data_IF_957320763178
#
_entry.id   IF_957320763178
#
_cell.length_a   1.000
_cell.length_b   1.000
_cell.length_c   1.000
_cell.angle_alpha   90.00
_cell.angle_beta   90.00
_cell.angle_gamma   90.00
#
_symmetry.space_group_name_H-M   'P 1'
#
loop_
_entity.id
_entity.type
_entity.pdbx_description
1 polymer ?
#
# COMPACT_ATOMS: atom_id res chain seq x y z
N UNK A 1 4.64 -2.60 14.62
CA UNK A 1 3.33 -3.25 13.81
C UNK A 1 3.83 -5.03 13.95
N UNK A 2 4.19 -5.51 15.39
CA UNK A 2 4.50 -6.62 16.10
C UNK A 2 4.30 -8.37 15.14
N UNK A 3 2.95 -7.95 14.73
CA UNK A 3 2.05 -8.95 13.92
C UNK A 3 2.63 -8.87 12.23
N UNK A 4 2.81 -8.30 11.73
CA UNK A 4 2.98 -8.13 10.14
C UNK A 4 4.29 -8.42 10.13
N UNK A 5 5.19 -7.27 10.47
CA UNK A 5 7.11 -7.80 10.52
C UNK A 5 7.18 -9.68 11.08
N UNK A 6 6.59 -9.82 11.95
CA UNK A 6 6.32 -11.29 11.78
C UNK A 6 5.54 -12.37 11.09
N UNK A 7 4.60 -12.20 10.63
CA UNK A 7 4.24 -12.77 9.57
C UNK A 7 4.75 -12.64 8.02
N UNK A 8 5.34 -11.18 7.72
CA UNK A 8 5.54 -11.30 6.39
C UNK A 8 7.45 -11.01 6.05
N UNK A 9 7.87 -11.75 7.39
CA UNK A 9 9.50 -11.70 7.52
C UNK A 9 10.13 -12.76 6.01
N UNK A 10 9.48 -13.63 5.45
CA UNK A 10 9.72 -14.45 4.77
C UNK A 10 9.53 -13.81 3.69
N UNK A 11 8.40 -12.77 3.56
CA UNK A 11 7.89 -12.27 2.06
C UNK A 11 9.29 -11.07 1.34
N UNK A 12 10.46 -11.01 2.08
CA UNK A 12 11.26 -10.24 1.39
C UNK A 12 12.36 -11.27 0.47
N UNK A 13 12.47 -12.48 0.58
CA UNK A 13 12.99 -12.90 -0.24
C UNK A 13 12.61 -13.91 -1.43
N UNK A 14 11.29 -13.51 -1.29
CA UNK A 14 10.14 -13.85 -2.33
C UNK A 14 10.11 -12.68 -3.33
N UNK A 15 9.98 -11.39 -3.08
CA UNK A 15 10.18 -10.17 -3.61
C UNK A 15 11.30 -9.88 -4.45
N UNK A 16 12.65 -10.48 -3.56
CA UNK A 16 13.48 -9.89 -4.37
C UNK A 16 14.18 -11.49 -5.74
N UNK A 17 13.39 -12.40 -5.15
CA UNK A 17 13.32 -13.10 -6.82
C UNK A 17 12.34 -12.89 -7.27
N UNK A 18 11.26 -11.88 -7.50
CA UNK A 18 10.17 -11.56 -8.06
C UNK A 18 10.62 -10.43 -9.44
N UNK A 19 9.88 -10.12 -10.25
CA UNK A 19 10.23 -9.37 -11.44
C UNK A 19 9.76 -8.02 -11.26
N UNK A 20 10.09 -6.91 -11.68
CA UNK A 20 9.67 -5.45 -11.02
C UNK A 20 8.40 -5.54 -11.61
N UNK A 21 7.69 -5.96 -13.05
CA UNK A 21 6.51 -5.65 -13.00
C UNK A 21 5.54 -7.03 -12.39
N UNK A 22 5.85 -8.08 -11.75
CA UNK A 22 5.28 -8.73 -10.83
C UNK A 22 4.94 -8.10 -9.54
N UNK A 23 6.32 -7.20 -8.75
CA UNK A 23 6.48 -6.80 -7.90
C UNK A 23 5.34 -5.24 -8.05
N UNK A 24 4.81 -4.47 -9.26
CA UNK A 24 4.60 -3.48 -9.34
C UNK A 24 2.88 -4.18 -9.14
N UNK A 25 2.87 -5.07 -10.12
CA UNK A 25 1.45 -5.66 -10.36
C UNK A 25 0.75 -5.97 -8.44
N UNK A 26 1.14 -6.95 -8.28
CA UNK A 26 1.48 -6.75 -6.51
C UNK A 26 0.86 -5.64 -5.52
N UNK A 27 1.89 -5.27 -5.64
CA UNK A 27 1.90 -3.70 -4.80
C UNK A 27 0.94 -2.76 -4.99
N UNK A 28 0.50 -2.67 -6.13
CA UNK A 28 -1.33 -2.06 -6.46
C UNK A 28 -2.01 -3.14 -6.30
N UNK A 29 -2.20 -3.78 -6.58
CA UNK A 29 -3.11 -4.97 -5.84
C UNK A 29 -3.35 -4.71 -4.86
N UNK A 30 -2.68 -4.45 -3.41
CA UNK A 30 -2.77 -4.62 -2.55
C UNK A 30 -2.82 -2.77 -1.83
N UNK A 31 -2.47 -2.13 -2.47
CA UNK A 31 -2.97 -0.65 -2.53
C UNK A 31 -4.59 -0.33 -2.52
N UNK A 32 -5.07 -1.01 -3.77
CA UNK A 32 -6.44 -1.00 -4.48
C UNK A 32 -7.31 -1.87 -3.32
N UNK A 33 -6.53 -3.12 -2.54
CA UNK A 33 -7.84 -3.89 -2.31
C UNK A 33 -7.49 -3.13 -0.49
N UNK A 34 -6.52 -2.77 -0.14
CA UNK A 34 -6.64 -1.75 1.12
C UNK A 34 -7.70 -0.54 0.91
N UNK A 35 -7.25 0.37 0.18
CA UNK A 35 -8.52 1.53 0.04
C UNK A 35 -9.68 1.04 -0.03
N UNK A 36 -10.44 -0.12 -1.06
CA UNK A 36 -11.58 -0.49 -1.15
C UNK A 36 -12.11 -1.05 -0.35
N UNK A 37 -11.05 -1.36 0.79
CA UNK A 37 -12.09 -1.97 2.03
C UNK A 37 -11.79 -1.71 3.51
N UNK A 38 -11.02 -0.42 3.64
CA UNK A 38 -11.17 0.52 4.40
C UNK A 38 -12.91 0.57 5.55
N UNK A 39 -12.58 0.46 6.70
CA UNK A 39 -13.91 0.99 6.67
C UNK A 39 -14.42 1.51 8.45
N UNK A 40 -14.04 3.03 8.34
CA UNK A 40 -14.95 3.54 7.85
C UNK A 40 -14.00 4.28 6.32
N UNK A 41 -14.51 4.46 4.98
CA UNK A 41 -13.83 4.91 3.82
C UNK A 41 -13.34 6.46 4.23
N UNK A 42 -12.65 6.57 3.12
CA UNK A 42 -11.91 8.16 2.97
C UNK A 42 -13.35 8.68 3.04
N UNK A 43 -13.31 9.50 4.06
CA UNK A 43 -14.11 10.74 3.66
C UNK A 43 -13.62 11.99 2.70
N UNK A 44 -12.76 12.68 3.21
CA UNK A 44 -12.26 13.77 2.57
C UNK A 44 -11.69 13.81 1.02
N UNK A 45 -12.61 14.14 0.06
CA UNK A 45 -12.80 14.42 -0.90
C UNK A 45 -11.57 14.57 -1.63
N UNK A 46 -10.99 15.47 -1.88
CA UNK A 46 -9.23 15.62 -2.16
C UNK A 46 -8.51 14.62 -1.91
N UNK A 47 -8.67 13.92 -0.15
CA UNK A 47 -7.15 12.88 -0.60
C UNK A 47 -7.99 11.25 -1.22
N UNK A 48 -9.85 11.37 -1.16
CA UNK A 48 -9.76 10.50 -1.83
C UNK A 48 -9.72 10.42 -3.75
N UNK A 49 -9.96 11.44 -4.18
CA UNK A 49 -10.08 12.03 -5.50
C UNK A 49 -8.10 11.91 -5.73
N UNK A 50 -7.37 12.22 -4.77
CA UNK A 50 -5.92 12.61 -5.32
C UNK A 50 -5.71 10.40 -5.19
N UNK A 51 -5.80 9.59 -4.33
CA UNK A 51 -5.79 8.47 -4.48
C UNK A 51 -6.47 7.98 -5.20
N UNK A 52 -7.26 8.07 -6.00
CA UNK A 52 -8.30 7.68 -7.33
C UNK A 52 -7.65 7.49 -8.15
N UNK A 53 -6.98 8.70 -8.49
CA UNK A 53 -6.21 9.52 -9.91
C UNK A 53 -4.75 8.87 -9.66
N UNK A 54 -3.86 8.65 -8.79
CA UNK A 54 -2.60 8.02 -8.83
C UNK A 54 -3.01 6.51 -8.35
N UNK A 55 -4.09 5.70 -8.12
CA UNK A 55 -4.14 4.37 -8.37
C UNK A 55 -4.98 3.93 -9.51
N UNK A 56 -5.26 4.95 -10.72
CA UNK A 56 -6.10 4.52 -11.49
C UNK A 56 -4.36 4.89 -12.49
N UNK A 57 -3.18 5.61 -12.33
CA UNK A 57 -2.16 5.72 -13.11
C UNK A 57 -1.78 4.18 -13.00
N UNK A 58 -1.25 3.85 -11.55
CA UNK A 58 -0.68 2.71 -11.16
C UNK A 58 -1.53 1.18 -12.13
N UNK A 59 -2.75 1.47 -12.34
CA UNK A 59 -3.49 -0.15 -13.40
C UNK A 59 -3.18 0.37 -14.34
N UNK A 60 -2.96 1.22 -14.98
CA UNK A 60 -2.57 1.45 -16.50
C UNK A 60 -1.25 1.38 -16.67
N UNK A 61 -0.05 1.41 -15.86
CA UNK A 61 0.75 0.76 -15.81
C UNK A 61 1.02 -0.27 -16.15
N UNK A 62 0.23 -0.87 -15.10
CA UNK A 62 0.31 -2.54 -14.47
C UNK A 62 -0.28 -3.19 -15.85
N UNK A 63 -1.49 -2.46 -16.47
CA UNK A 63 -1.58 -3.14 -17.64
C UNK A 63 -1.25 -3.11 -19.00
N UNK A 64 -0.31 -1.73 -19.34
CA UNK A 64 0.50 -1.87 -20.49
C UNK A 64 2.24 -2.93 -19.82
N UNK A 65 2.44 -3.68 -18.88
CA UNK A 65 2.78 -3.81 -18.20
C UNK A 65 4.42 -3.65 -17.91
N UNK A 66 4.68 -2.18 -17.80
CA UNK A 66 5.50 -1.21 -17.17
C UNK A 66 6.24 -1.74 -15.47
N UNK A 67 6.92 -1.44 -15.57
CA UNK A 67 8.09 -1.80 -14.21
C UNK A 67 8.12 -0.97 -13.48
N UNK A 68 7.39 0.53 -14.05
CA UNK A 68 7.63 1.51 -12.86
C UNK A 68 6.47 2.61 -13.25
N UNK A 69 5.73 3.47 -12.44
CA UNK A 69 4.44 4.51 -12.32
C UNK A 69 5.14 5.88 -12.35
N UNK A 70 5.55 7.08 -13.83
CA UNK A 70 5.12 8.17 -13.50
C UNK A 70 3.58 9.20 -13.26
N UNK A 71 3.49 9.78 -12.65
CA UNK A 71 2.91 10.99 -12.48
C UNK A 71 3.39 12.42 -13.24
N UNK A 72 2.24 13.10 -13.15
CA UNK A 72 2.89 14.85 -13.86
C UNK A 72 3.35 15.00 -12.88
N UNK A 73 4.56 16.02 -12.84
CA UNK A 73 4.95 17.31 -12.03
C UNK A 73 3.67 17.55 -10.99
N UNK A 74 2.62 18.10 -11.85
CA UNK A 74 1.73 18.73 -11.13
C UNK A 74 0.75 17.35 -10.18
N UNK A 75 0.91 16.63 -9.99
CA UNK A 75 0.38 15.38 -9.08
C UNK A 75 1.58 15.44 -8.10
N UNK A 76 2.86 15.32 -8.21
CA UNK A 76 3.66 15.20 -7.35
C UNK A 76 3.35 16.43 -6.49
N UNK A 77 4.01 17.89 -7.04
CA UNK A 77 3.97 18.56 -6.44
C UNK A 77 2.22 19.23 -5.42
N UNK A 78 1.45 18.37 -5.86
CA UNK A 78 0.41 18.04 -4.91
C UNK A 78 0.02 17.55 -3.76
N UNK A 79 1.18 16.75 -3.39
CA UNK A 79 0.78 15.33 -2.58
C UNK A 79 1.32 15.82 -1.03
N UNK A 80 2.55 17.03 -1.31
CA UNK A 80 2.40 18.06 0.09
C UNK A 80 0.81 18.65 0.77
N UNK A 81 0.38 19.38 -0.19
CA UNK A 81 -0.51 19.88 0.49
C UNK A 81 -2.27 18.41 0.36
N UNK A 82 -2.44 17.83 -0.13
CA UNK A 82 -3.04 16.73 0.28
C UNK A 82 -2.55 15.70 1.57
N UNK A 83 -1.53 15.90 1.82
CA UNK A 83 -1.38 15.48 2.95
C UNK A 83 -1.40 16.04 4.50
N UNK A 84 -1.25 16.89 4.17
CA UNK A 84 -1.43 18.40 5.42
C UNK A 84 -3.15 18.04 5.55
N UNK A 85 -4.19 17.67 4.89
CA UNK A 85 -5.24 17.51 4.86
C UNK A 85 -5.99 16.42 5.28
N UNK A 86 -5.05 15.08 5.25
CA UNK A 86 -5.25 13.52 5.48
C UNK A 86 -4.99 12.86 6.97
N UNK A 87 -6.36 14.00 8.12
CA UNK A 87 -6.42 13.82 8.98
C UNK A 87 -7.03 12.71 9.60
N UNK A 88 -7.45 11.75 8.68
CA UNK A 88 -8.25 10.50 8.70
C UNK A 88 -7.37 9.47 9.88
N UNK A 89 -7.48 8.71 10.38
CA UNK A 89 -6.70 7.17 10.79
C UNK A 89 -6.59 6.46 9.48
N UNK A 90 -5.09 6.23 9.22
CA UNK A 90 -4.42 5.74 8.35
C UNK A 90 -4.06 6.36 6.39
N UNK A 91 -4.82 7.08 6.67
CA UNK A 91 -4.80 8.16 5.18
C UNK A 91 -3.53 8.43 4.70
N UNK A 92 -3.08 8.63 5.72
CA UNK A 92 -1.43 9.16 5.34
C UNK A 92 -0.34 7.96 5.05
N UNK A 93 -0.59 6.86 5.23
CA UNK A 93 0.21 5.69 4.77
C UNK A 93 -0.27 5.40 3.84
N UNK A 94 -1.70 5.37 3.35
CA UNK A 94 -2.23 5.21 1.57
C UNK A 94 -1.84 6.06 0.72
N UNK A 95 -1.66 7.43 1.67
CA UNK A 95 -0.43 8.08 0.37
C UNK A 95 0.87 8.08 0.11
N UNK A 96 1.26 7.24 1.23
CA UNK A 96 2.86 6.61 1.73
C UNK A 96 3.05 5.91 0.42
N UNK A 97 2.33 4.99 0.60
CA UNK A 97 1.87 3.48 -0.03
C UNK A 97 2.14 3.86 -1.98
N UNK A 98 1.05 4.95 -2.05
CA UNK A 98 0.61 5.24 -3.57
C UNK A 98 2.02 6.16 -4.13
N UNK A 99 2.77 7.14 -3.35
CA UNK A 99 3.77 7.96 -3.74
C UNK A 99 4.95 6.76 -3.71
N UNK A 100 5.30 5.83 -3.33
CA UNK A 100 6.28 4.97 -2.82
C UNK A 100 6.17 3.57 -4.37
N UNK A 101 5.10 3.43 -4.71
CA UNK A 101 4.46 3.45 -6.06
C UNK A 101 4.79 3.82 -6.93
N UNK A 102 5.11 5.25 -7.30
CA UNK A 102 5.32 6.20 -8.63
C UNK A 102 6.70 6.44 -8.02
N UNK A 103 7.10 6.20 -9.21
CA UNK A 103 8.67 6.59 -9.74
C UNK A 103 8.81 6.66 -10.99
N UNK A 104 9.28 7.60 -11.69
CA UNK A 104 10.24 7.49 -12.84
C UNK A 104 11.13 7.21 -13.65
N UNK A 105 11.74 7.10 -12.70
CA UNK A 105 13.47 6.86 -13.01
C UNK A 105 13.99 5.22 -12.80
N UNK A 106 13.11 4.83 -11.64
CA UNK A 106 13.35 3.27 -10.86
C UNK A 106 12.29 2.63 -11.21
N UNK A 107 12.69 0.78 -11.94
CA UNK A 107 11.97 -0.49 -11.22
C UNK A 107 11.73 -0.14 -10.37
N UNK A 108 10.53 -1.19 -9.87
CA UNK A 108 10.04 -0.94 -8.10
C UNK A 108 10.66 -2.08 -7.87
N UNK A 109 11.41 -2.05 -7.13
CA UNK A 109 12.68 -3.05 -6.09
C UNK A 109 11.76 -3.51 -4.59
N UNK A 110 12.10 -4.99 -4.82
CA UNK A 110 11.82 -5.53 -3.90
C UNK A 110 11.24 -5.04 -2.37
N UNK A 111 12.68 -3.98 -1.96
CA UNK A 111 12.41 -3.25 -0.75
C UNK A 111 11.21 -2.78 -0.79
N UNK A 112 10.82 -1.56 -1.90
CA UNK A 112 9.99 -0.94 -1.92
C UNK A 112 8.50 -1.06 -2.37
N UNK A 113 9.00 -2.35 -2.57
CA UNK A 113 7.43 -3.52 -2.39
C UNK A 113 7.34 -3.64 -1.38
N UNK A 114 8.17 -4.13 -0.53
CA UNK A 114 7.84 -5.18 0.63
C UNK A 114 6.90 -3.65 1.62
N UNK A 115 7.73 -2.17 1.52
CA UNK A 115 7.35 -0.98 1.93
C UNK A 115 5.95 -0.58 2.11
N UNK A 116 5.32 -0.90 0.19
CA UNK A 116 4.19 -0.40 0.09
C UNK A 116 3.43 -1.65 0.82
N UNK A 117 3.49 -3.03 1.22
CA UNK A 117 2.92 -3.66 1.91
C UNK A 117 3.10 -3.20 3.56
N UNK A 118 3.60 -2.72 3.87
CA UNK A 118 3.91 -2.31 5.16
C UNK A 118 2.44 -1.23 5.48
N UNK A 119 2.97 -0.14 4.96
CA UNK A 119 2.22 1.00 4.71
C UNK A 119 0.76 0.65 4.25
N UNK A 120 0.67 -0.05 3.85
CA UNK A 120 -1.60 -1.27 3.57
C UNK A 120 -1.54 -1.69 5.10
N UNK A 121 -0.77 -2.22 5.61
CA UNK A 121 -1.05 -2.89 6.72
C UNK A 121 -1.10 -1.32 7.95
N UNK A 122 -0.63 -0.40 8.18
CA UNK A 122 0.21 0.22 8.99
C UNK A 122 -1.54 1.32 8.29
N UNK A 123 -1.73 1.75 7.28
CA UNK A 123 -3.48 2.39 7.07
C UNK A 123 -4.47 1.70 7.56
N UNK A 124 -3.96 0.32 7.65
CA UNK A 124 -5.43 -0.28 8.09
C UNK A 124 -5.12 -0.38 9.41
N UNK A 125 -4.22 -0.75 10.29
CA UNK A 125 -4.23 -0.32 11.55
C UNK A 125 -4.79 0.58 12.31
N UNK A 126 -4.25 1.32 11.81
CA UNK A 126 -4.47 2.59 12.14
C UNK A 126 -5.39 3.45 12.29
N UNK A 127 -6.61 2.98 10.71
CA UNK A 127 -7.72 2.83 10.63
C UNK A 127 -8.54 2.64 12.00
N UNK A 128 -8.21 1.37 12.07
CA UNK A 128 -8.71 0.40 13.32
C UNK A 128 -9.18 0.93 14.46
N UNK A 129 -7.83 1.63 15.04
CA UNK A 129 -7.78 2.84 16.80
C UNK A 129 -7.53 1.71 17.49
N UNK A 130 -6.59 0.18 17.12
CA UNK A 130 -6.08 -0.19 18.28
C UNK A 130 -5.23 0.63 19.20
N UNK A 131 -5.94 0.43 20.20
CA UNK A 131 -5.32 1.26 21.52
C UNK A 131 -3.90 0.70 22.07
N UNK A 132 -3.63 -0.68 22.13
CA UNK A 132 -2.49 -0.69 22.14
C UNK A 132 -1.55 -1.91 20.79
N UNK A 133 -1.18 -1.27 20.90
CA UNK A 133 0.22 -1.91 19.64
C UNK A 133 1.23 -3.14 19.75
N UNK A 134 0.38 -4.78 20.74
CA UNK A 134 1.15 -5.68 21.06
C UNK A 134 0.54 -6.39 20.18
N UNK A 135 1.53 -7.74 20.04
CA UNK A 135 1.21 -9.14 19.18
C UNK A 135 -0.33 -9.55 19.53
N UNK A 136 -0.44 -9.56 20.79
CA UNK A 136 -1.74 -10.04 20.95
C UNK A 136 -2.92 -9.04 20.15
N UNK A 137 -2.41 -7.97 20.48
CA UNK A 137 -4.44 -7.39 20.42
C UNK A 137 -3.71 -7.55 18.55
N UNK A 138 -2.77 -6.87 17.83
CA UNK A 138 -2.77 -7.34 16.38
C UNK A 138 -3.51 -8.18 16.23
N UNK A 139 -3.04 -9.27 16.20
CA UNK A 139 -3.58 -10.69 16.44
C UNK A 139 -4.84 -11.09 16.25
N UNK A 140 -5.46 -10.50 17.91
CA UNK A 140 -6.94 -10.21 17.60
C UNK A 140 -8.10 -9.75 17.03
N UNK A 141 -6.92 -8.99 16.09
CA UNK A 141 -7.64 -7.92 15.13
C UNK A 141 -8.11 -8.66 13.77
N UNK A 142 -9.49 -8.67 13.57
CA UNK A 142 -9.77 -9.26 12.66
C UNK A 142 -9.38 -8.90 10.88
N UNK A 143 -9.10 -7.29 10.95
CA UNK A 143 -8.64 -6.65 9.69
C UNK A 143 -7.13 -6.79 9.49
N UNK A 144 -6.25 -6.92 10.63
CA UNK A 144 -5.09 -6.93 10.49
C UNK A 144 -4.90 -8.19 10.11
N UNK A 145 -5.69 -9.30 10.22
CA UNK A 145 -5.22 -10.62 9.79
C UNK A 145 -5.74 -10.52 8.36
N UNK A 146 -6.77 -10.13 7.80
CA UNK A 146 -7.73 -10.25 6.49
C UNK A 146 -6.56 -9.55 5.59
N UNK A 147 -5.75 -8.41 5.87
CA UNK A 147 -4.49 -7.65 5.64
C UNK A 147 -3.13 -8.53 5.19
N UNK A 148 -2.75 -9.19 6.12
CA UNK A 148 -1.69 -9.94 5.84
C UNK A 148 -2.22 -11.20 5.38
N UNK A 149 -3.17 -11.79 5.26
CA UNK A 149 -3.85 -12.99 4.60
C UNK A 149 -4.10 -12.54 3.31
N UNK A 150 -4.76 -11.50 2.47
CA UNK A 150 -4.79 -10.92 1.29
C UNK A 150 -3.16 -10.51 0.67
N UNK A 151 -2.49 -10.01 1.44
CA UNK A 151 -0.86 -9.70 1.32
C UNK A 151 -0.46 -11.15 0.93
N UNK A 152 -0.33 -11.84 1.48
CA UNK A 152 0.33 -13.42 1.58
C UNK A 152 -0.58 -14.10 0.26
N UNK A 153 -1.51 -14.07 0.00
CA UNK A 153 -2.16 -14.54 -1.18
C UNK A 153 -1.56 -14.19 -2.45
N UNK A 154 -1.65 -12.43 -2.51
CA UNK A 154 -0.73 -12.22 -3.53
C UNK A 154 0.94 -12.42 -3.84
N UNK A 155 0.92 -12.59 -2.71
CA UNK A 155 2.94 -13.25 -2.63
C UNK A 155 2.97 -14.60 -3.60
N UNK A 156 1.81 -15.45 -2.89
CA UNK A 156 2.14 -16.60 -3.77
C UNK A 156 1.63 -17.30 -4.87
N UNK A 157 0.99 -15.73 -5.61
CA UNK A 157 0.52 -15.76 -7.23
C UNK A 157 2.11 -15.42 -7.55
N UNK A 158 3.53 -14.86 -7.42
CA UNK A 158 4.06 -14.19 -7.82
C UNK A 158 5.54 -15.38 -7.14
N UNK A 159 5.61 -16.04 -6.85
CA UNK A 159 6.54 -17.63 -6.69
C UNK A 159 6.68 -18.31 -7.52
#
# INVERSE_FOLDING_TARGET
MLLWDYEMSSARGVLEGTSPAKRLALAVSAIEWTINTMTPPIETDQVRGYLSVVVDACRQAVQAGNTWVSLSDEMLDSYDEVDEIAEEPGTSHMLSAVLACCDPTEDLSAERAYGILSFCYEGSLDREGVEEWTLEAERANSRCRAVIDYQKSLIATVE
#
